data_IF_443748472321
#
_entry.id   IF_443748472321
#
_cell.length_a   1.000
_cell.length_b   1.000
_cell.length_c   1.000
_cell.angle_alpha   90.00
_cell.angle_beta   90.00
_cell.angle_gamma   90.00
#
_symmetry.space_group_name_H-M   'P 1'
#
loop_
_entity.id
_entity.type
_entity.pdbx_description
1 polymer ?
#
# COMPACT_ATOMS: atom_id res chain seq x y z
N UNK A 1 -7.71 5.33 -12.84
CA UNK A 1 -8.83 5.72 -12.40
C UNK A 1 -8.93 6.15 -10.76
N UNK A 2 -9.49 7.14 -10.96
CA UNK A 2 -9.71 8.16 -9.65
C UNK A 2 -11.32 7.62 -9.14
N UNK A 3 -11.57 7.11 -7.77
CA UNK A 3 -12.70 7.06 -7.38
C UNK A 3 -13.13 8.27 -6.00
N UNK A 4 -13.47 9.30 -6.71
CA UNK A 4 -13.51 10.43 -5.78
C UNK A 4 -14.47 10.17 -4.15
N UNK A 5 -15.46 9.51 -4.61
CA UNK A 5 -16.64 9.38 -3.67
C UNK A 5 -15.61 8.50 -2.37
N UNK A 6 -14.81 7.62 -2.78
CA UNK A 6 -13.74 6.75 -2.10
C UNK A 6 -12.34 7.56 -1.29
N UNK A 7 -12.12 8.65 -1.95
CA UNK A 7 -11.34 9.12 -2.07
C UNK A 7 -9.90 8.02 -2.42
N UNK A 8 -9.81 7.73 -3.63
CA UNK A 8 -8.42 6.73 -3.80
C UNK A 8 -8.66 7.06 -5.36
N UNK A 9 -7.44 6.54 -5.46
CA UNK A 9 -6.46 6.78 -7.23
C UNK A 9 -5.96 5.70 -7.32
N UNK A 10 -6.07 4.95 -8.18
CA UNK A 10 -5.56 3.71 -8.99
C UNK A 10 -4.57 3.82 -9.78
N UNK A 11 -3.34 3.66 -10.47
CA UNK A 11 -2.62 3.93 -12.17
C UNK A 11 -2.19 2.56 -11.83
N UNK A 12 -2.14 1.67 -13.06
CA UNK A 12 -1.51 0.25 -12.85
C UNK A 12 -2.35 -0.38 -13.83
N UNK A 13 -2.07 -1.44 -14.27
CA UNK A 13 -3.04 -2.53 -15.17
C UNK A 13 -3.99 -2.97 -14.68
N UNK A 14 -4.78 -3.04 -15.59
CA UNK A 14 -6.46 -3.95 -15.10
C UNK A 14 -6.26 -5.03 -15.81
N UNK A 15 -7.35 -5.91 -15.34
CA UNK A 15 -7.63 -7.73 -15.96
C UNK A 15 -9.12 -7.78 -15.80
N UNK A 16 -9.79 -8.07 -16.28
CA UNK A 16 -11.16 -8.07 -16.49
C UNK A 16 -12.31 -6.95 -15.14
N UNK A 17 -11.59 -5.54 -15.55
CA UNK A 17 -12.00 -4.64 -14.53
C UNK A 17 -11.80 -3.96 -13.29
N UNK A 18 -10.81 -5.18 -13.00
CA UNK A 18 -10.15 -5.27 -11.34
C UNK A 18 -8.59 -4.37 -11.86
N UNK A 19 -8.14 -4.11 -10.14
CA UNK A 19 -6.61 -4.36 -10.48
C UNK A 19 -5.92 -5.71 -11.12
N UNK A 20 -5.26 -5.45 -11.48
CA UNK A 20 -4.17 -6.63 -11.41
C UNK A 20 -2.41 -6.42 -12.14
N UNK A 21 -1.60 -7.08 -11.91
CA UNK A 21 -0.37 -6.49 -12.23
C UNK A 21 0.41 -5.49 -11.18
N UNK A 22 1.65 -4.99 -11.90
CA UNK A 22 1.72 -3.65 -11.63
C UNK A 22 1.26 -2.94 -11.14
N UNK A 23 1.11 -2.29 -10.10
CA UNK A 23 0.54 -0.38 -10.17
C UNK A 23 0.74 0.01 -8.64
N UNK A 24 0.05 1.35 -8.43
CA UNK A 24 0.52 2.18 -7.37
C UNK A 24 -1.34 3.08 -7.30
N UNK A 25 -1.59 2.45 -5.75
CA UNK A 25 -2.89 2.74 -5.41
C UNK A 25 -2.46 3.87 -3.78
N UNK A 26 -3.54 4.97 -4.13
CA UNK A 26 -2.77 5.94 -3.31
C UNK A 26 -4.65 5.94 -2.34
N UNK A 27 -4.46 6.13 -1.32
CA UNK A 27 -5.56 6.31 -0.33
C UNK A 27 -5.46 8.26 0.57
N UNK A 28 -6.28 8.95 -0.40
CA UNK A 28 -6.56 10.45 -0.40
C UNK A 28 -7.10 10.38 0.81
N UNK A 29 -6.74 10.18 1.78
CA UNK A 29 -7.14 10.20 3.53
C UNK A 29 -7.13 12.00 3.79
N UNK A 30 -7.78 12.65 4.45
CA UNK A 30 -7.67 13.58 5.10
C UNK A 30 -7.21 13.63 6.84
N UNK A 31 -6.54 14.66 7.55
CA UNK A 31 -6.66 14.59 8.93
C UNK A 31 -7.33 14.84 10.06
N UNK A 32 -6.95 14.96 11.16
CA UNK A 32 -8.78 15.51 12.32
C UNK A 32 -8.98 17.00 11.67
N UNK A 33 -7.85 17.76 11.04
CA UNK A 33 -8.41 19.32 11.25
C UNK A 33 -9.48 19.13 9.48
N UNK A 34 -9.50 18.42 8.84
CA UNK A 34 -10.16 18.11 7.30
C UNK A 34 -9.41 18.24 5.68
N UNK A 35 -7.64 18.54 6.51
CA UNK A 35 -6.35 18.90 4.99
C UNK A 35 -6.14 17.79 4.98
N UNK A 36 -5.52 17.67 4.20
CA UNK A 36 -4.68 16.27 3.46
C UNK A 36 -3.44 15.86 3.87
N UNK A 37 -3.31 14.62 4.38
CA UNK A 37 -1.80 14.48 5.06
C UNK A 37 -0.84 14.69 3.72
N UNK A 38 0.37 15.05 4.75
CA UNK A 38 1.88 15.35 3.95
C UNK A 38 1.96 13.93 2.67
N UNK A 39 1.84 13.27 3.46
CA UNK A 39 1.81 12.20 2.52
C UNK A 39 0.74 11.53 2.36
N UNK A 40 -0.28 10.89 1.40
CA UNK A 40 -1.30 9.99 1.04
C UNK A 40 -0.44 8.56 1.26
N UNK A 41 -1.17 7.79 2.32
CA UNK A 41 -0.62 6.14 2.51
C UNK A 41 -0.52 5.78 0.84
N UNK A 42 0.03 5.03 0.31
CA UNK A 42 0.25 4.63 -1.04
C UNK A 42 0.70 2.91 -0.98
N UNK A 43 0.14 2.28 -1.71
CA UNK A 43 1.08 1.18 -2.30
C UNK A 43 1.48 0.84 -3.24
N UNK A 44 2.56 0.59 -3.87
CA UNK A 44 3.43 0.23 -5.30
C UNK A 44 3.64 -0.98 -5.13
N UNK A 45 3.16 -1.89 -5.96
CA UNK A 45 3.59 -3.34 -6.12
C UNK A 45 2.59 -4.08 -6.95
N UNK A 46 2.94 -5.39 -6.76
CA UNK A 46 1.75 -6.62 -7.89
C UNK A 46 0.42 -6.15 -6.88
N UNK A 47 -0.65 -6.74 -7.92
CA UNK A 47 -1.95 -6.71 -7.37
C UNK A 47 -2.43 -7.90 -8.11
N UNK A 48 -3.57 -8.75 -7.92
CA UNK A 48 -3.72 -10.41 -8.51
C UNK A 48 -5.44 -9.89 -8.01
N UNK A 49 -6.63 -9.89 -9.09
CA UNK A 49 -7.86 -9.89 -8.65
C UNK A 49 -8.18 -8.60 -7.87
N UNK A 50 -7.70 -7.60 -8.33
CA UNK A 50 -8.32 -6.39 -6.73
C UNK A 50 -7.49 -6.09 -5.44
N UNK A 51 -6.57 -7.18 -5.08
CA UNK A 51 -5.76 -7.33 -4.08
C UNK A 51 -4.27 -7.20 -4.08
N UNK A 52 -3.88 -6.21 -3.25
CA UNK A 52 -2.52 -6.09 -3.01
C UNK A 52 -1.39 -7.52 -3.01
N UNK A 53 -0.56 -8.30 -3.65
CA UNK A 53 -0.03 -9.40 -3.51
C UNK A 53 1.53 -9.66 -4.35
N UNK A 54 2.05 -10.36 -3.89
CA UNK A 54 3.34 -10.76 -4.47
C UNK A 54 4.44 -9.68 -3.82
N UNK A 55 5.62 -9.21 -4.22
CA UNK A 55 6.06 -8.11 -3.79
C UNK A 55 5.34 -6.54 -4.06
N UNK A 56 5.41 -5.76 -3.00
CA UNK A 56 5.37 -4.12 -2.94
C UNK A 56 5.55 -3.44 -1.40
N UNK A 57 6.12 -2.17 -1.80
CA UNK A 57 6.05 -1.23 -0.97
C UNK A 57 4.97 -0.88 -0.31
N UNK A 58 4.42 -0.40 0.60
CA UNK A 58 3.51 0.33 1.67
C UNK A 58 4.14 1.66 2.02
N UNK A 59 3.69 2.50 2.31
CA UNK A 59 3.99 4.11 2.29
C UNK A 59 3.06 4.78 3.41
N UNK A 60 3.02 4.66 4.38
CA UNK A 60 2.44 5.10 5.77
C UNK A 60 2.04 6.29 5.99
N UNK A 61 0.63 7.33 6.02
CA UNK A 61 0.88 8.32 6.63
C UNK A 61 1.95 9.01 7.54
N UNK A 62 1.65 8.01 8.59
CA UNK A 62 3.01 8.71 9.50
C UNK A 62 4.48 8.71 9.19
N UNK A 63 4.51 8.35 8.20
CA UNK A 63 6.13 8.08 7.00
C UNK A 63 7.31 7.23 7.26
N UNK A 64 6.48 5.86 8.00
CA UNK A 64 6.70 4.16 7.54
C UNK A 64 6.13 4.13 6.58
N UNK A 65 7.30 2.88 6.46
CA UNK A 65 7.18 1.96 4.75
C UNK A 65 7.29 0.59 4.90
N UNK A 66 6.76 -0.26 4.31
CA UNK A 66 6.73 -1.86 4.81
C UNK A 66 7.29 -1.79 3.25
N UNK A 67 8.04 -3.00 3.22
CA UNK A 67 8.59 -3.12 1.61
C UNK A 67 9.20 -4.76 1.92
N UNK A 68 8.19 -5.75 1.06
CA UNK A 68 7.81 -7.23 1.24
C UNK A 68 6.85 -7.69 0.77
N UNK A 69 6.79 -8.89 1.19
CA UNK A 69 5.85 -10.17 0.37
C UNK A 69 3.96 -9.08 1.02
N UNK A 70 3.53 -9.39 -0.15
CA UNK A 70 1.79 -9.39 0.63
C UNK A 70 1.41 -10.33 -0.43
N UNK A 71 0.06 -10.86 0.51
CA UNK A 71 -1.26 -12.29 -0.10
C UNK A 71 -2.26 -11.49 0.39
N UNK A 72 -3.29 -11.16 -0.55
CA UNK A 72 -4.56 -11.24 -0.25
C UNK A 72 -5.00 -10.29 0.72
N UNK A 73 -3.87 -8.93 0.14
CA UNK A 73 -4.18 -7.39 1.10
C UNK A 73 -3.41 -7.37 2.46
N UNK A 74 -2.84 -8.86 2.72
CA UNK A 74 -1.95 -8.56 3.89
C UNK A 74 -0.75 -9.16 3.68
N UNK A 75 0.12 -8.20 4.82
CA UNK A 75 1.38 -8.31 4.62
C UNK A 75 2.04 -10.40 4.82
N UNK A 76 2.24 -10.18 3.96
CA UNK A 76 3.04 -12.15 3.75
C UNK A 76 4.68 -12.07 3.35
N UNK A 77 5.58 -13.05 4.50
CA UNK A 77 6.69 -13.95 4.08
C UNK A 77 7.79 -12.78 4.76
N UNK A 78 9.17 -12.63 4.40
CA UNK A 78 9.82 -11.62 5.16
C UNK A 78 9.86 -10.27 4.19
N UNK A 79 9.80 -9.27 5.18
CA UNK A 79 9.91 -7.95 4.94
C UNK A 79 10.46 -6.54 5.67
N UNK A 80 10.72 -6.00 5.18
CA UNK A 80 11.66 -4.74 5.82
C UNK A 80 10.70 -3.57 6.24
N UNK A 81 10.58 -3.51 7.58
CA UNK A 81 9.80 -1.91 8.09
C UNK A 81 11.02 -0.85 8.65
N UNK A 82 10.57 0.37 7.53
CA UNK A 82 11.33 1.47 8.14
C UNK A 82 10.35 2.50 8.47
N UNK A 83 11.33 2.49 9.69
CA UNK A 83 9.75 3.82 10.70
C UNK A 83 10.26 4.77 10.27
N UNK A 84 9.66 6.39 10.44
CA UNK A 84 9.75 7.63 10.50
C UNK A 84 10.82 8.11 10.66
N UNK A 85 12.00 7.40 12.07
CA UNK A 85 13.15 8.09 12.54
C UNK A 85 14.45 6.98 11.30
N UNK A 86 13.63 6.65 10.51
CA UNK A 86 14.57 5.62 9.49
C UNK A 86 14.77 4.89 10.03
N UNK A 87 14.74 3.38 11.37
CA UNK A 87 15.57 2.91 11.91
C UNK A 87 14.66 1.69 10.71
N UNK A 88 15.59 0.29 10.53
CA UNK A 88 15.60 -0.53 9.82
C UNK A 88 14.91 -1.72 10.49
N UNK A 89 13.76 -2.53 10.58
CA UNK A 89 13.47 -4.34 10.90
C UNK A 89 13.78 -4.92 10.02
N UNK A 90 14.04 -5.86 10.25
CA UNK A 90 13.51 -7.38 9.55
C UNK A 90 12.49 -7.99 10.17
N UNK A 91 11.59 -8.58 9.29
CA UNK A 91 10.66 -8.91 10.16
C UNK A 91 10.17 -9.34 8.80
N UNK A 92 9.29 -11.23 9.88
CA UNK A 92 8.89 -12.18 8.59
C UNK A 92 7.32 -12.00 9.34
N UNK A 93 6.09 -11.68 8.31
CA UNK A 93 4.68 -11.74 8.13
C UNK A 93 4.17 -13.31 8.09
N UNK A 94 3.01 -13.44 8.63
CA UNK A 94 2.66 -14.40 8.10
C UNK A 94 0.32 -14.02 8.46
N UNK A 95 0.46 -13.64 7.25
CA UNK A 95 -0.77 -12.83 6.82
C UNK A 95 -1.06 -11.53 7.77
N UNK A 96 -0.04 -10.72 8.37
CA UNK A 96 0.13 -9.80 9.36
C UNK A 96 -0.01 -9.58 10.27
N UNK A 97 0.44 -11.26 10.98
CA UNK A 97 0.47 -11.77 12.25
C UNK A 97 1.93 -11.92 12.02
#
# INVERSE_FOLDING_TARGET
MIWVNLGQRYVGKWEHGVQHGLGKHIWILKNSSGTHYFQSPHYIGNFFKGQRHGQGSFYYAGGAIYKGGWRNNMKHGQGKFTTKDGRILEVEFVDDK
#
